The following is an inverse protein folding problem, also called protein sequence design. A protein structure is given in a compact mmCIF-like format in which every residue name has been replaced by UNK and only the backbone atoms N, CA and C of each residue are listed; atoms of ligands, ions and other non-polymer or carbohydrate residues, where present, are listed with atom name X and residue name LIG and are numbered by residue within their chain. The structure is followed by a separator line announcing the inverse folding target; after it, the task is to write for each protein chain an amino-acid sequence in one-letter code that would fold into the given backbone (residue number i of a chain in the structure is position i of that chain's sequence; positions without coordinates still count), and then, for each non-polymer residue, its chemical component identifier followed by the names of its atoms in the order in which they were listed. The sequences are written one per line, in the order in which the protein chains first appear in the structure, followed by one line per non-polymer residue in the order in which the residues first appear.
data_IF_931915103327
#
_entry.id   IF_931915103327
#
_cell.length_a   1.000
_cell.length_b   1.000
_cell.length_c   1.000
_cell.angle_alpha   90.00
_cell.angle_beta   90.00
_cell.angle_gamma   90.00
#
_symmetry.space_group_name_H-M   'P 1'
#
loop_
_entity.id
_entity.type
_entity.pdbx_description
1 polymer ?
#
# COMPACT_ATOMS: atom_id res chain seq x y z
N UNK A 1 15.56 -54.52 -55.97
CA UNK A 1 14.99 -53.22 -55.81
C UNK A 1 14.82 -52.79 -53.58
N UNK A 2 15.82 -52.09 -53.27
CA UNK A 2 15.91 -51.62 -51.96
C UNK A 2 15.52 -50.35 -51.72
N UNK A 3 14.79 -49.97 -51.13
CA UNK A 3 14.07 -48.65 -50.77
C UNK A 3 14.48 -48.58 -49.50
N UNK A 4 16.18 -47.76 -49.15
CA UNK A 4 16.30 -47.18 -47.39
C UNK A 4 15.10 -46.17 -47.18
N UNK A 5 14.30 -46.78 -46.07
CA UNK A 5 13.51 -45.64 -45.61
C UNK A 5 14.24 -45.07 -44.48
N UNK A 6 14.85 -43.68 -44.69
CA UNK A 6 15.36 -43.23 -43.24
C UNK A 6 14.34 -42.24 -42.43
N UNK A 7 14.47 -42.81 -41.27
CA UNK A 7 13.21 -42.77 -40.58
C UNK A 7 14.38 -41.38 -39.82
N UNK A 8 13.69 -40.49 -39.76
CA UNK A 8 14.29 -39.30 -38.83
C UNK A 8 13.27 -39.16 -38.00
N UNK A 9 13.91 -39.58 -36.90
CA UNK A 9 13.72 -39.44 -35.59
C UNK A 9 13.60 -37.73 -35.11
N UNK A 10 12.34 -37.59 -34.68
CA UNK A 10 12.80 -36.32 -34.27
C UNK A 10 12.79 -35.84 -32.60
N UNK A 11 13.79 -36.25 -32.45
CA UNK A 11 14.50 -35.95 -30.47
C UNK A 11 13.28 -34.48 -30.38
N UNK A 12 12.07 -34.60 -30.16
CA UNK A 12 11.10 -33.27 -29.35
C UNK A 12 12.00 -33.37 -27.68
N UNK A 13 13.13 -32.26 -28.24
CA UNK A 13 14.25 -32.12 -26.63
C UNK A 13 12.65 -31.57 -26.05
N UNK A 14 12.29 -31.26 -25.16
CA UNK A 14 11.12 -30.88 -24.20
C UNK A 14 11.70 -30.24 -23.17
N UNK A 15 12.26 -28.85 -23.60
CA UNK A 15 12.97 -28.15 -22.19
C UNK A 15 11.87 -27.78 -21.69
N UNK A 16 11.22 -28.12 -20.43
CA UNK A 16 10.48 -28.14 -19.38
C UNK A 16 11.18 -26.89 -19.09
N UNK A 17 11.08 -25.85 -19.25
CA UNK A 17 11.26 -24.60 -18.19
C UNK A 17 10.92 -24.78 -17.56
N UNK A 18 11.21 -25.07 -16.19
CA UNK A 18 10.35 -25.21 -15.14
C UNK A 18 10.98 -23.51 -14.73
N UNK A 19 9.80 -22.63 -14.67
CA UNK A 19 10.23 -21.16 -14.67
C UNK A 19 10.19 -20.84 -13.12
N UNK A 20 10.97 -21.35 -11.89
CA UNK A 20 10.44 -20.55 -10.77
C UNK A 20 9.91 -19.52 -11.06
N UNK A 21 8.74 -19.66 -10.42
CA UNK A 21 7.97 -18.43 -10.41
C UNK A 21 8.50 -17.96 -8.71
N UNK A 22 9.35 -17.05 -8.51
CA UNK A 22 10.01 -16.62 -7.71
C UNK A 22 8.80 -15.12 -7.52
N UNK A 23 7.90 -15.62 -6.66
CA UNK A 23 6.60 -15.03 -6.11
C UNK A 23 7.26 -13.80 -5.72
N UNK A 24 8.05 -12.45 -6.24
CA UNK A 24 8.84 -11.62 -5.80
C UNK A 24 7.07 -10.97 -5.09
N UNK A 25 7.03 -10.31 -4.37
CA UNK A 25 6.05 -9.77 -3.50
C UNK A 25 6.25 -8.25 -4.07
N UNK A 26 5.88 -8.10 -5.30
CA UNK A 26 6.27 -6.65 -5.34
C UNK A 26 5.25 -5.58 -4.47
N UNK A 27 6.16 -4.60 -3.50
CA UNK A 27 5.27 -4.17 -2.32
C UNK A 27 5.08 -2.68 -3.27
N UNK A 28 3.74 -2.88 -3.86
CA UNK A 28 3.39 -1.73 -4.37
C UNK A 28 3.26 -0.40 -3.23
N UNK A 29 4.29 0.40 -3.56
CA UNK A 29 4.26 1.75 -3.05
C UNK A 29 3.39 2.33 -3.46
N UNK A 30 2.24 2.94 -3.26
CA UNK A 30 1.12 3.71 -3.46
C UNK A 30 1.45 5.02 -3.00
N UNK A 31 1.38 5.97 -3.37
CA UNK A 31 1.40 7.55 -3.48
C UNK A 31 0.29 8.11 -3.45
N UNK A 32 -0.63 8.03 -2.76
CA UNK A 32 -2.03 8.74 -2.41
C UNK A 32 -1.89 10.64 -2.11
N UNK A 33 -2.11 11.00 -2.79
CA UNK A 33 -2.01 12.54 -2.08
C UNK A 33 -3.59 12.24 -1.77
N UNK A 34 -3.75 12.65 -0.03
CA UNK A 34 -5.11 11.76 0.19
C UNK A 34 -5.74 13.87 0.30
N UNK A 35 -6.33 13.80 -0.58
CA UNK A 35 -7.06 15.23 -1.44
C UNK A 35 -8.34 15.64 -0.68
N UNK A 36 -8.92 14.95 -0.53
CA UNK A 36 -10.67 14.97 0.49
C UNK A 36 -10.68 16.02 1.47
N UNK A 37 -9.95 16.17 2.05
CA UNK A 37 -9.76 17.54 3.43
C UNK A 37 -8.71 18.24 3.60
N UNK A 38 -7.33 17.55 2.91
CA UNK A 38 -6.33 18.52 3.33
C UNK A 38 -5.51 19.88 2.37
N UNK A 39 -6.44 20.31 1.94
CA UNK A 39 -6.52 21.60 0.89
C UNK A 39 -4.54 21.35 0.09
N UNK A 40 -4.56 19.85 -0.05
CA UNK A 40 -3.01 19.61 -0.10
C UNK A 40 -1.45 19.74 0.42
N UNK A 41 -2.20 20.18 1.61
CA UNK A 41 -1.81 20.17 3.20
C UNK A 41 -0.67 18.80 3.27
N UNK A 42 -1.61 17.80 3.11
CA UNK A 42 -0.35 16.21 3.89
C UNK A 42 -0.35 15.44 1.94
N UNK A 43 0.72 15.16 2.37
CA UNK A 43 1.27 13.71 1.50
C UNK A 43 1.49 12.39 2.41
N UNK A 44 0.95 11.30 2.03
CA UNK A 44 0.98 10.14 2.72
C UNK A 44 1.58 8.65 1.73
N UNK A 45 2.44 8.84 2.14
CA UNK A 45 3.26 6.92 1.50
C UNK A 45 2.86 6.27 2.37
N UNK A 46 2.51 4.94 1.42
CA UNK A 46 2.38 3.56 2.02
C UNK A 46 2.65 2.72 1.71
N UNK A 47 2.53 1.44 2.26
CA UNK A 47 2.47 0.21 2.56
C UNK A 47 2.08 -0.68 2.71
N UNK A 48 1.63 -1.64 2.56
CA UNK A 48 0.89 -3.25 3.10
C UNK A 48 2.10 -3.61 3.63
N UNK A 49 1.84 -4.34 5.26
CA UNK A 49 2.75 -4.98 5.69
C UNK A 49 2.24 -5.72 6.43
N UNK A 50 3.04 -6.78 7.91
CA UNK A 50 2.21 -7.74 8.35
C UNK A 50 2.78 -7.50 10.00
N UNK A 51 2.01 -7.72 10.66
CA UNK A 51 2.28 -7.64 12.39
C UNK A 51 3.44 -9.21 12.39
N UNK A 52 3.94 -9.07 13.58
CA UNK A 52 4.92 -10.69 13.76
C UNK A 52 3.85 -11.70 13.64
N UNK A 53 2.65 -11.75 14.15
CA UNK A 53 1.45 -12.60 14.48
C UNK A 53 0.87 -12.76 13.02
N UNK A 54 1.62 -11.75 11.96
CA UNK A 54 0.91 -11.91 10.66
C UNK A 54 -0.66 -11.52 10.21
N UNK A 55 -0.73 -10.91 10.88
CA UNK A 55 -2.05 -9.76 10.86
C UNK A 55 -1.93 -8.39 9.47
N UNK A 56 -2.33 -8.05 8.90
CA UNK A 56 -1.86 -7.18 7.68
C UNK A 56 -2.26 -6.14 8.64
N UNK A 57 -1.52 -4.98 7.97
CA UNK A 57 -1.55 -3.50 8.41
C UNK A 57 -0.57 -2.91 7.25
N UNK A 58 -1.38 -1.31 7.82
CA UNK A 58 -0.82 -0.52 6.68
C UNK A 58 0.25 0.53 7.46
N UNK A 59 1.23 0.56 6.89
CA UNK A 59 2.17 1.45 7.31
C UNK A 59 2.98 2.77 6.43
N UNK A 60 3.14 3.46 6.88
CA UNK A 60 3.78 4.58 6.26
C UNK A 60 4.08 6.30 7.03
N UNK A 61 4.67 7.01 6.22
CA UNK A 61 4.92 8.40 6.48
C UNK A 61 3.74 9.31 5.87
N UNK A 62 2.97 10.20 6.52
CA UNK A 62 2.45 11.39 7.00
C UNK A 62 3.13 12.75 6.77
N UNK A 63 3.39 13.36 5.83
CA UNK A 63 3.94 14.77 5.41
C UNK A 63 3.18 15.26 5.69
N UNK A 64 3.42 16.96 6.39
CA UNK A 64 2.89 18.42 6.44
C UNK A 64 3.88 19.05 5.16
N UNK A 65 3.03 19.55 4.45
CA UNK A 65 3.92 20.34 3.35
C UNK A 65 3.44 21.99 3.69
N UNK A 66 3.26 22.32 4.55
CA UNK A 66 2.55 23.50 5.00
C UNK A 66 3.77 23.97 6.91
N UNK A 67 4.02 25.16 6.52
CA UNK A 67 4.84 25.70 7.57
C UNK A 67 3.80 25.59 9.00
N UNK A 68 2.74 25.48 9.21
CA UNK A 68 1.81 25.53 10.50
C UNK A 68 1.46 24.22 10.82
N UNK A 69 1.99 23.48 12.33
CA UNK A 69 1.92 22.28 12.70
C UNK A 69 0.36 22.08 13.11
N UNK A 70 -0.30 20.69 12.80
CA UNK A 70 -1.37 19.91 13.13
C UNK A 70 -0.97 19.10 14.26
N UNK A 71 -2.44 19.17 15.22
CA UNK A 71 -2.38 18.23 15.98
C UNK A 71 -3.64 17.32 15.74
N UNK A 72 -3.63 15.85 16.48
CA UNK A 72 -4.58 15.01 16.18
C UNK A 72 -5.38 14.49 14.62
N UNK A 73 -4.04 14.10 14.33
CA UNK A 73 -4.51 13.55 12.68
C UNK A 73 -4.48 12.30 12.79
N UNK A 74 -5.76 12.37 12.10
CA UNK A 74 -6.50 10.63 11.98
C UNK A 74 -6.96 10.48 10.11
N UNK A 75 -6.38 9.01 10.41
CA UNK A 75 -6.66 8.62 9.06
C UNK A 75 -7.69 7.14 8.83
N UNK A 76 -8.23 7.22 7.79
CA UNK A 76 -8.83 5.79 7.73
C UNK A 76 -8.68 4.66 6.46
N UNK A 77 -8.28 3.85 6.70
CA UNK A 77 -8.41 2.47 5.03
C UNK A 77 -9.27 2.23 4.55
N UNK A 78 -9.88 2.24 4.23
CA UNK A 78 -10.97 1.39 3.28
C UNK A 78 -10.16 0.04 2.73
N UNK A 79 -10.17 -0.65 3.12
CA UNK A 79 -9.87 -2.28 2.27
C UNK A 79 -10.88 -2.59 1.38
N UNK A 80 -10.19 -3.08 0.37
CA UNK A 80 -11.38 -2.81 -0.85
C UNK A 80 -10.92 -4.47 -1.65
N UNK A 81 -12.34 -5.29 -2.50
CA UNK A 81 -12.17 -6.02 -3.17
C UNK A 81 -12.40 -5.85 -4.27
N UNK A 82 -12.24 -7.00 -5.38
CA UNK A 82 -11.83 -6.90 -6.99
C UNK A 82 -12.51 -5.71 -7.55
N UNK A 83 -13.55 -5.90 -7.19
CA UNK A 83 -14.89 -4.73 -7.34
C UNK A 83 -14.31 -3.12 -6.74
N UNK A 84 -13.41 -2.95 -6.08
CA UNK A 84 -12.92 -1.86 -5.80
C UNK A 84 -14.37 -1.56 -4.61
N UNK A 85 -14.90 -2.30 -3.95
CA UNK A 85 -15.86 -2.41 -3.20
C UNK A 85 -15.29 -1.98 -1.84
N UNK A 86 -15.56 -1.64 -0.56
CA UNK A 86 -14.99 -1.55 0.77
C UNK A 86 -16.09 -2.12 1.46
N UNK A 87 -14.63 -3.38 2.01
CA UNK A 87 -15.30 -4.80 2.53
C UNK A 87 -14.91 -4.92 4.33
N UNK A 88 -14.22 -3.57 4.26
CA UNK A 88 -13.81 -3.38 5.85
C UNK A 88 -13.18 -1.63 5.73
N UNK A 89 -13.25 -1.26 6.92
CA UNK A 89 -12.83 0.00 7.25
C UNK A 89 -12.09 0.11 8.88
N UNK A 90 -10.87 0.55 9.15
CA UNK A 90 -10.43 0.59 9.93
C UNK A 90 -10.08 2.12 10.26
N UNK A 91 -9.71 2.69 11.47
CA UNK A 91 -9.30 4.69 11.66
C UNK A 91 -8.12 4.39 12.59
N UNK A 92 -7.21 4.91 12.90
CA UNK A 92 -6.29 5.23 13.57
C UNK A 92 -5.62 6.67 13.42
N UNK A 93 -5.38 7.30 15.27
CA UNK A 93 -4.61 7.98 14.99
C UNK A 93 -3.03 7.93 14.45
N UNK A 94 -2.74 8.91 13.40
CA UNK A 94 -1.33 9.21 12.55
C UNK A 94 -0.83 9.87 13.84
N UNK A 95 -0.47 10.36 14.62
CA UNK A 95 0.48 11.12 15.08
C UNK A 95 -0.61 12.18 16.23
N UNK A 96 -0.48 12.28 17.24
CA UNK A 96 -0.92 13.37 18.27
C UNK A 96 -0.67 15.15 17.80
N UNK A 97 0.87 15.15 17.06
CA UNK A 97 1.40 16.25 16.38
C UNK A 97 1.89 16.39 15.28
N UNK A 98 1.90 17.17 14.76
CA UNK A 98 2.86 17.23 13.36
C UNK A 98 3.15 18.38 12.92
N UNK A 99 4.58 19.19 13.30
CA UNK A 99 4.85 20.23 13.10
C UNK A 99 5.23 20.37 11.55
N UNK A 100 5.18 21.83 11.65
CA UNK A 100 5.44 21.92 9.64
C UNK A 100 6.51 21.51 9.08
N UNK A 101 6.50 21.38 7.80
CA UNK A 101 7.23 20.22 7.04
C UNK A 101 7.75 19.36 7.53
N UNK A 102 7.40 18.79 8.39
CA UNK A 102 7.50 17.82 9.12
C UNK A 102 6.69 16.35 8.85
N UNK A 103 7.13 15.25 8.90
CA UNK A 103 6.73 14.01 8.72
C UNK A 103 6.96 12.94 9.70
N UNK A 104 5.83 12.10 10.00
CA UNK A 104 5.75 11.20 11.04
C UNK A 104 5.01 9.56 10.43
N UNK A 105 5.82 9.04 10.83
CA UNK A 105 5.54 7.31 10.73
C UNK A 105 4.42 7.05 11.17
N UNK A 106 3.48 5.80 10.42
CA UNK A 106 2.08 5.91 11.00
C UNK A 106 2.48 4.26 11.29
N UNK A 107 1.62 3.61 11.30
CA UNK A 107 0.76 2.01 11.66
C UNK A 107 -0.78 2.01 11.72
N UNK A 108 -1.63 1.36 10.65
CA UNK A 108 -3.32 0.93 10.90
C UNK A 108 -3.00 -0.43 10.87
N UNK A 109 -3.42 -1.29 12.11
CA UNK A 109 -4.06 -3.04 12.03
C UNK A 109 -5.11 -2.90 11.34
N UNK A 110 -5.00 -3.54 10.38
CA UNK A 110 -6.40 -4.08 9.38
C UNK A 110 -7.27 -5.45 9.99
N UNK A 111 -8.51 -5.62 9.65
CA UNK A 111 -9.12 -6.23 10.17
C UNK A 111 -9.22 -7.39 8.95
N UNK A 112 -9.30 -7.58 7.91
CA UNK A 112 -8.86 -8.24 6.94
C UNK A 112 -7.85 -7.51 5.69
N UNK A 113 -7.36 -8.47 5.05
CA UNK A 113 -6.65 -8.72 3.82
C UNK A 113 -7.87 -8.23 2.77
N UNK A 114 -7.45 -7.17 1.90
CA UNK A 114 -8.19 -6.77 0.57
C UNK A 114 -6.82 -6.67 -0.78
N UNK A 115 -7.67 -6.73 -1.65
CA UNK A 115 -6.75 -6.28 -2.78
C UNK A 115 -6.38 -5.46 -3.26
N UNK A 116 -6.91 -4.46 -2.70
CA UNK A 116 -6.40 -2.92 -2.64
C UNK A 116 -6.96 -2.41 -1.82
N UNK A 117 -6.33 -0.97 -1.23
CA UNK A 117 -6.70 -0.29 -0.01
C UNK A 117 -6.85 1.30 -0.55
N UNK A 118 -7.58 1.75 0.01
CA UNK A 118 -7.41 3.32 0.33
C UNK A 118 -7.30 3.87 1.34
N UNK A 119 -6.26 4.76 1.80
CA UNK A 119 -6.06 5.71 2.82
C UNK A 119 -6.01 7.09 2.18
N UNK A 120 -6.88 7.81 3.77
CA UNK A 120 -7.34 8.73 3.45
C UNK A 120 -7.19 9.74 5.04
N UNK A 121 -7.29 10.87 4.82
CA UNK A 121 -7.08 11.63 6.06
C UNK A 121 -8.56 12.18 6.34
N UNK A 122 -9.28 12.25 7.75
CA UNK A 122 -10.56 12.07 7.88
C UNK A 122 -10.77 13.48 8.79
N UNK A 123 -9.47 13.76 9.71
CA UNK A 123 -9.92 14.80 10.66
C UNK A 123 -8.29 15.39 11.32
N UNK A 124 -8.17 16.45 11.63
CA UNK A 124 -6.77 16.92 12.12
C UNK A 124 -7.35 18.31 12.73
N UNK A 125 -6.48 19.17 13.54
CA UNK A 125 -6.62 19.97 14.29
C UNK A 125 -6.08 20.80 13.73
N UNK A 126 -6.10 22.34 13.87
CA UNK A 126 -4.62 23.44 13.44
C UNK A 126 -4.00 23.54 14.93
N UNK A 127 -3.01 23.82 15.23
CA UNK A 127 -2.53 24.19 16.47
C UNK A 127 -2.02 25.39 16.61
N UNK A 128 -3.05 25.90 16.50
CA UNK A 128 -3.37 27.58 16.93
C UNK A 128 -2.36 27.89 17.17
N UNK A 129 -1.62 28.85 16.36
CA UNK A 129 -0.14 30.18 17.24
C UNK A 129 -0.88 30.79 17.95
N UNK A 130 -1.05 29.94 19.28
CA UNK A 130 -1.19 31.38 20.28
C UNK A 130 -0.65 32.33 20.06
N UNK A 131 -1.48 33.46 19.95
CA UNK A 131 -0.83 35.06 19.68
C UNK A 131 0.76 35.05 19.58
#
# INVERSE_FOLDING_TARGET
MVRSQVTIGAALLACALALGACAAQVQVRQQDTATSFSDGRFQVEWETAQTKKGSPLITGYLQNTRGGGVASVRLRVDTLDAQGQVIATATALASGYVGGFSRTYFEVPLEKTGIGYRVSIISWDPTGNGQ
#
